data_IF_660849814857
#
_entry.id   IF_660849814857
#
_cell.length_a   1.000
_cell.length_b   1.000
_cell.length_c   1.000
_cell.angle_alpha   90.00
_cell.angle_beta   90.00
_cell.angle_gamma   90.00
#
_symmetry.space_group_name_H-M   'P 1'
#
loop_
_entity.id
_entity.type
_entity.pdbx_description
1 polymer ?
#
# COMPACT_ATOMS: atom_id res chain seq x y z
N UNK A 1 -33.50 25.12 1.27
CA UNK A 1 -32.56 24.24 0.40
C UNK A 1 -31.63 23.85 1.91
N UNK A 2 -32.12 22.53 2.27
CA UNK A 2 -30.49 21.92 2.89
C UNK A 2 -29.74 20.88 2.28
N UNK A 3 -28.23 21.74 2.63
CA UNK A 3 -27.33 21.05 2.42
C UNK A 3 -27.10 19.74 2.77
N UNK A 4 -27.43 18.46 2.31
CA UNK A 4 -26.96 17.09 2.53
C UNK A 4 -25.44 17.34 3.12
N UNK A 5 -25.00 17.21 4.44
CA UNK A 5 -23.56 16.77 4.83
C UNK A 5 -23.43 15.56 4.48
N UNK A 6 -22.24 15.58 3.69
CA UNK A 6 -22.10 14.42 2.87
C UNK A 6 -20.99 13.94 3.72
N UNK A 7 -21.23 13.32 4.64
CA UNK A 7 -20.24 12.37 6.13
C UNK A 7 -20.41 10.48 5.72
N UNK A 8 -19.90 10.77 4.71
CA UNK A 8 -19.33 8.98 4.55
C UNK A 8 -17.89 9.18 4.22
N UNK A 9 -16.93 9.21 5.14
CA UNK A 9 -16.22 9.03 5.39
C UNK A 9 -15.58 7.91 4.83
N UNK A 10 -15.35 7.57 3.52
CA UNK A 10 -14.67 5.91 2.79
C UNK A 10 -13.61 6.07 3.64
N UNK A 11 -13.55 4.44 4.49
CA UNK A 11 -12.89 3.74 5.20
C UNK A 11 -12.02 3.65 4.64
N UNK A 12 -10.68 4.02 4.88
CA UNK A 12 -9.32 3.37 4.48
C UNK A 12 -9.21 2.05 4.76
N UNK A 13 -8.21 1.41 3.71
CA UNK A 13 -7.61 0.02 4.12
C UNK A 13 -7.33 0.21 5.33
N UNK A 14 -6.17 1.21 6.10
CA UNK A 14 -5.62 1.10 7.36
C UNK A 14 -6.93 0.79 8.44
N UNK A 15 -7.63 2.12 8.72
CA UNK A 15 -8.69 2.25 9.35
C UNK A 15 -9.49 0.86 9.03
N UNK A 16 -9.73 0.01 8.37
CA UNK A 16 -10.73 -0.77 8.66
C UNK A 16 -9.85 -2.38 8.88
N UNK A 17 -8.30 -2.29 8.33
CA UNK A 17 -7.38 -3.22 9.15
C UNK A 17 -7.47 -2.76 10.80
N UNK A 18 -7.19 -1.90 11.28
CA UNK A 18 -7.14 -1.47 12.64
C UNK A 18 -8.20 -1.58 13.75
N UNK A 19 -9.80 -1.92 12.85
CA UNK A 19 -10.72 -2.12 13.78
C UNK A 19 -10.55 -3.67 13.66
N UNK A 20 -10.86 -4.60 12.30
CA UNK A 20 -10.41 -5.73 12.67
C UNK A 20 -9.67 -6.45 13.49
N UNK A 21 -8.10 -5.26 13.45
CA UNK A 21 -7.39 -5.84 14.56
C UNK A 21 -7.91 -5.88 15.99
N UNK A 22 -8.90 -4.69 16.06
CA UNK A 22 -9.64 -4.06 17.36
C UNK A 22 -10.40 -5.55 17.71
N UNK A 23 -11.07 -5.93 16.87
CA UNK A 23 -12.31 -6.48 17.08
C UNK A 23 -12.04 -8.15 17.22
N UNK A 24 -10.73 -8.45 16.67
CA UNK A 24 -10.09 -9.48 17.12
C UNK A 24 -9.41 -9.50 18.24
N UNK A 25 -9.03 -8.36 19.11
CA UNK A 25 -8.53 -7.90 20.48
C UNK A 25 -7.27 -8.60 20.25
N UNK A 26 -6.40 -8.20 18.88
CA UNK A 26 -4.79 -8.24 18.89
C UNK A 26 -4.48 -7.14 19.09
N UNK A 27 -3.05 -7.07 19.95
CA UNK A 27 -2.02 -6.25 19.57
C UNK A 27 -1.36 -6.53 18.69
N UNK A 28 -0.98 -4.81 17.86
CA UNK A 28 -0.30 -4.71 16.38
C UNK A 28 0.91 -5.47 16.52
N UNK A 29 1.10 -5.93 17.90
CA UNK A 29 3.02 -7.17 17.85
C UNK A 29 1.78 -8.53 17.79
N UNK A 30 1.18 -8.86 18.40
CA UNK A 30 0.32 -9.93 18.15
C UNK A 30 -0.31 -10.54 16.61
N UNK A 31 -0.57 -9.61 16.26
CA UNK A 31 -0.91 -9.83 14.20
C UNK A 31 0.33 -10.21 13.74
N UNK A 32 1.53 -9.44 13.67
CA UNK A 32 2.37 -9.43 13.26
C UNK A 32 3.17 -10.11 13.31
N UNK A 33 3.26 -11.04 14.62
CA UNK A 33 4.04 -12.28 14.71
C UNK A 33 2.82 -13.47 14.03
N UNK A 34 1.51 -13.30 14.21
CA UNK A 34 0.72 -14.36 13.59
C UNK A 34 0.82 -14.69 11.83
N UNK A 35 0.86 -12.98 11.70
CA UNK A 35 0.76 -13.08 9.92
C UNK A 35 3.03 -13.36 9.16
N UNK A 36 3.55 -13.37 10.07
CA UNK A 36 5.02 -13.41 9.67
C UNK A 36 5.57 -12.02 8.79
N UNK A 37 4.32 -10.71 9.32
CA UNK A 37 4.98 -9.31 8.77
C UNK A 37 5.63 -8.65 9.84
N UNK A 38 6.52 -7.99 9.80
CA UNK A 38 7.07 -7.07 10.28
C UNK A 38 6.16 -5.84 11.20
N UNK A 39 6.45 -5.62 12.35
CA UNK A 39 5.69 -4.58 13.20
C UNK A 39 5.39 -3.29 12.87
N UNK A 40 6.79 -2.78 12.54
CA UNK A 40 6.98 -1.55 12.25
C UNK A 40 6.24 -1.32 10.27
N UNK A 41 6.45 -2.40 9.48
CA UNK A 41 5.69 -1.98 8.15
C UNK A 41 4.29 -2.69 8.41
N UNK A 42 3.98 -3.29 9.16
CA UNK A 42 1.97 -3.52 9.86
C UNK A 42 1.23 -2.53 10.30
N UNK A 43 2.32 -1.19 11.02
CA UNK A 43 2.02 0.31 11.54
C UNK A 43 2.28 1.20 10.58
N UNK A 44 2.90 1.13 9.22
CA UNK A 44 2.67 1.75 8.64
C UNK A 44 1.39 1.72 7.24
N UNK A 45 1.02 0.37 7.63
CA UNK A 45 0.16 -0.05 6.51
C UNK A 45 -1.48 0.25 7.06
N UNK A 46 -1.56 0.34 8.93
CA UNK A 46 -2.90 1.03 9.50
C UNK A 46 -2.81 2.10 9.53
N UNK A 47 -1.32 2.67 9.12
CA UNK A 47 -1.62 4.43 8.84
C UNK A 47 -1.67 5.19 7.63
N UNK A 48 -1.65 3.83 6.74
CA UNK A 48 -1.89 4.16 5.27
C UNK A 48 -0.78 4.72 4.42
N UNK A 49 0.21 4.99 5.52
CA UNK A 49 1.77 4.73 4.47
C UNK A 49 2.13 4.00 3.77
N UNK A 50 1.93 3.09 3.52
CA UNK A 50 2.57 1.74 3.08
C UNK A 50 1.09 1.05 2.67
N UNK A 51 1.25 0.80 0.97
CA UNK A 51 0.52 -0.23 0.17
C UNK A 51 1.02 -1.84 0.96
N UNK A 52 0.20 -2.93 1.13
CA UNK A 52 0.77 -4.56 1.43
C UNK A 52 0.75 -4.71 -0.39
N UNK A 53 1.53 -5.91 -0.35
CA UNK A 53 1.56 -6.69 -1.09
C UNK A 53 0.08 -7.75 -1.08
N UNK A 54 -0.15 -8.11 -2.61
CA UNK A 54 -1.03 -9.28 -2.50
C UNK A 54 -1.25 -10.26 -1.37
N UNK A 55 0.34 -10.74 -1.13
CA UNK A 55 0.77 -12.11 -0.67
C UNK A 55 0.39 -11.33 1.13
N UNK A 56 0.50 -10.48 1.16
CA UNK A 56 0.32 -9.71 2.55
C UNK A 56 -1.12 -9.02 3.04
N UNK A 57 -1.85 -8.85 1.97
CA UNK A 57 -3.54 -8.76 1.96
C UNK A 57 -3.76 -10.24 2.77
N UNK A 58 -3.82 -11.44 1.76
CA UNK A 58 -3.98 -12.59 1.87
C UNK A 58 -3.64 -13.04 3.60
N UNK A 59 -2.50 -12.96 3.94
CA UNK A 59 -1.92 -13.39 4.96
C UNK A 59 -2.81 -12.68 5.98
N UNK A 60 -3.34 -11.20 6.22
CA UNK A 60 -3.77 -10.41 7.08
C UNK A 60 -5.46 -10.99 7.25
N UNK A 61 -5.85 -11.35 6.15
CA UNK A 61 -7.39 -11.75 5.66
C UNK A 61 -7.36 -13.29 6.35
N UNK A 62 -6.31 -14.26 6.32
CA UNK A 62 -6.64 -15.70 6.88
C UNK A 62 -6.28 -15.18 8.62
N UNK A 63 -5.47 -14.88 9.17
CA UNK A 63 -5.16 -13.99 10.51
C UNK A 63 -6.73 -13.83 10.89
N UNK A 64 -7.43 -12.77 10.24
CA UNK A 64 -8.82 -11.75 10.64
C UNK A 64 -9.49 -12.60 10.64
N UNK A 65 -9.36 -13.49 9.90
CA UNK A 65 -10.87 -14.14 9.45
C UNK A 65 -11.83 -13.56 8.28
N UNK A 66 -11.04 -12.66 7.56
CA UNK A 66 -11.85 -11.89 6.59
C UNK A 66 -11.83 -11.65 4.74
N UNK A 67 -12.72 -11.67 4.40
CA UNK A 67 -12.59 -11.76 2.85
C UNK A 67 -10.99 -10.71 2.72
N UNK A 68 -10.09 -11.81 1.76
CA UNK A 68 -9.22 -10.97 1.60
C UNK A 68 -9.56 -10.07 -0.21
N UNK A 69 -10.42 -10.11 -1.43
CA UNK A 69 -11.33 -9.78 -2.02
C UNK A 69 -11.90 -8.52 -1.38
N UNK A 70 -12.43 -8.32 -0.33
CA UNK A 70 -12.79 -7.01 0.36
C UNK A 70 -11.40 -6.15 1.15
N UNK A 71 -10.73 -6.66 1.54
CA UNK A 71 -9.17 -6.03 2.21
C UNK A 71 -8.58 -5.36 1.14
N UNK A 72 -8.40 -6.22 -0.26
CA UNK A 72 -8.01 -5.54 -1.72
C UNK A 72 -8.21 -4.99 -1.98
N UNK A 73 -9.84 -4.66 -2.06
CA UNK A 73 -10.82 -3.34 -2.62
C UNK A 73 -10.12 -2.12 -1.82
N UNK A 74 -10.26 -2.60 -0.76
CA UNK A 74 -9.80 -1.24 0.56
C UNK A 74 -8.43 -1.04 0.22
N UNK A 75 -7.80 -1.55 0.32
CA UNK A 75 -6.29 -1.72 -0.38
C UNK A 75 -5.77 -0.89 -1.65
N UNK A 76 -6.56 -1.13 -2.60
CA UNK A 76 -6.71 -0.39 -3.93
C UNK A 76 -6.86 0.95 -3.54
N UNK A 77 -7.83 1.21 -2.58
CA UNK A 77 -8.58 2.25 -2.04
C UNK A 77 -7.61 3.01 -0.94
N UNK A 78 -6.85 2.55 -0.71
CA UNK A 78 -5.73 3.42 0.37
C UNK A 78 -5.40 4.51 -0.36
N UNK A 79 -6.13 5.60 0.05
CA UNK A 79 -5.57 7.37 -1.18
C UNK A 79 -3.92 7.53 -1.51
N UNK A 80 -4.67 6.59 -2.92
CA UNK A 80 -4.85 7.70 -3.88
C UNK A 80 -6.30 7.92 -3.87
N UNK A 81 -7.12 9.00 -3.61
CA UNK A 81 -7.19 9.87 -4.38
C UNK A 81 -7.30 8.96 -6.49
N UNK A 82 -7.23 9.37 -7.26
CA UNK A 82 -6.66 9.26 -8.21
C UNK A 82 -5.18 10.15 -8.25
N UNK A 83 -4.05 9.57 -8.19
CA UNK A 83 -3.29 10.36 -8.30
C UNK A 83 -3.30 11.31 -9.73
N UNK A 84 -4.64 12.61 -9.48
CA UNK A 84 -5.02 13.26 -10.35
C UNK A 84 -3.36 14.13 -9.89
N UNK A 85 -2.86 13.77 -11.09
CA UNK A 85 -1.49 14.71 -11.38
C UNK A 85 -1.59 15.63 -11.16
N UNK A 86 -1.07 16.79 -10.64
CA UNK A 86 -0.95 18.31 -11.21
C UNK A 86 -1.05 18.41 -12.67
N UNK A 87 -0.91 17.57 -13.01
CA UNK A 87 -1.31 18.06 -14.64
C UNK A 87 -2.70 17.47 -15.07
N UNK A 88 -3.22 16.49 -14.47
CA UNK A 88 -4.43 15.95 -14.99
C UNK A 88 -5.34 16.86 -13.56
N UNK A 89 -5.17 17.57 -12.89
CA UNK A 89 -5.65 18.46 -11.87
C UNK A 89 -6.20 19.40 -12.73
N UNK A 90 -5.05 20.23 -13.78
CA UNK A 90 -5.00 21.55 -14.91
C UNK A 90 -5.71 21.70 -15.56
N UNK A 91 -5.85 20.45 -16.45
CA UNK A 91 -6.35 19.47 -17.50
C UNK A 91 -7.89 20.05 -17.33
N UNK A 92 -8.60 19.46 -15.87
CA UNK A 92 -9.63 19.52 -15.82
C UNK A 92 -10.46 20.28 -15.18
N UNK A 93 -9.66 21.39 -15.07
CA UNK A 93 -10.46 22.38 -14.60
C UNK A 93 -11.03 23.28 -15.39
N UNK A 94 -12.46 23.68 -15.65
CA UNK A 94 -13.25 24.07 -16.26
C UNK A 94 -13.08 25.86 -16.18
N UNK A 95 -12.54 26.29 -15.54
CA UNK A 95 -12.41 27.91 -15.35
C UNK A 95 -10.55 28.24 -16.15
N UNK A 96 -10.09 27.48 -16.48
CA UNK A 96 -9.07 27.28 -17.72
C UNK A 96 -9.67 27.35 -19.13
N UNK A 97 -8.75 28.35 -19.99
CA UNK A 97 -8.70 27.98 -21.23
C UNK A 97 -7.30 26.95 -21.40
N UNK A 98 -7.68 26.90 -23.20
CA UNK A 98 -6.28 25.26 -23.44
C UNK A 98 -5.30 26.35 -23.35
N UNK A 99 -4.98 27.66 -23.44
CA UNK A 99 -4.12 28.08 -23.35
C UNK A 99 -3.19 28.39 -21.93
N UNK A 100 -3.96 28.89 -20.86
CA UNK A 100 -3.60 28.82 -19.93
C UNK A 100 -3.51 27.46 -19.49
N UNK A 101 -3.86 26.28 -19.54
CA UNK A 101 -3.22 24.93 -19.41
C UNK A 101 -2.20 24.52 -19.46
N UNK A 102 -1.73 25.14 -20.80
CA UNK A 102 -0.56 24.47 -21.78
C UNK A 102 0.57 25.37 -20.75
N UNK A 103 0.43 26.79 -20.87
CA UNK A 103 1.02 27.39 -19.62
C UNK A 103 1.54 26.68 -18.72
N UNK A 104 0.95 26.34 -17.66
CA UNK A 104 0.54 25.99 -16.51
C UNK A 104 1.83 24.76 -16.24
N UNK A 105 1.35 24.08 -17.42
CA UNK A 105 1.92 22.74 -17.24
C UNK A 105 3.53 22.97 -17.89
N UNK A 106 3.72 23.36 -18.72
CA UNK A 106 5.40 24.06 -18.93
C UNK A 106 5.95 24.65 -17.96
N UNK A 107 5.15 25.69 -17.18
CA UNK A 107 6.02 25.97 -16.09
C UNK A 107 6.49 24.57 -15.00
N UNK A 108 5.16 23.87 -14.98
CA UNK A 108 5.11 23.07 -13.84
C UNK A 108 6.16 21.31 -14.19
N UNK A 109 6.14 21.22 -15.24
CA UNK A 109 7.32 20.61 -16.25
C UNK A 109 8.33 21.28 -15.86
N UNK A 110 8.65 22.24 -16.01
CA UNK A 110 10.03 22.86 -15.81
C UNK A 110 10.96 22.87 -14.61
N UNK A 111 9.82 22.86 -13.37
CA UNK A 111 10.43 22.50 -12.24
C UNK A 111 10.36 21.05 -11.68
N UNK A 112 9.97 20.48 -11.99
CA UNK A 112 10.14 19.24 -11.96
C UNK A 112 10.22 18.00 -12.48
N UNK A 113 11.27 18.47 -13.65
CA UNK A 113 11.91 17.90 -14.54
C UNK A 113 13.26 17.16 -14.03
N UNK A 114 14.22 18.36 -12.80
CA UNK A 114 14.97 17.80 -12.41
C UNK A 114 14.97 16.96 -10.95
N UNK A 115 14.20 16.91 -10.26
CA UNK A 115 13.75 16.39 -9.30
C UNK A 115 13.18 14.73 -9.41
N UNK A 116 12.67 15.15 -10.79
CA UNK A 116 11.98 13.22 -11.53
C UNK A 116 13.01 12.88 -12.12
N UNK A 117 14.34 13.10 -12.53
CA UNK A 117 15.59 12.37 -13.30
C UNK A 117 16.27 12.02 -12.13
N UNK A 118 16.03 13.07 -10.89
CA UNK A 118 17.06 12.35 -9.80
C UNK A 118 16.63 11.24 -9.11
N UNK A 119 15.16 11.33 -9.23
CA UNK A 119 14.83 10.07 -8.44
C UNK A 119 14.63 8.60 -9.37
N UNK A 120 14.28 8.93 -10.72
CA UNK A 120 14.65 7.80 -11.46
C UNK A 120 16.21 6.87 -11.26
N UNK A 121 17.31 8.40 -11.86
CA UNK A 121 18.18 7.56 -11.03
C UNK A 121 18.69 6.98 -9.87
N UNK A 122 18.18 7.34 -9.25
CA UNK A 122 17.78 6.64 -7.80
C UNK A 122 17.57 5.33 -7.66
N UNK A 123 16.65 5.09 -7.99
CA UNK A 123 15.88 3.92 -8.62
C UNK A 123 16.32 2.62 -9.30
N UNK A 124 17.14 3.13 -9.84
CA UNK A 124 17.94 2.03 -11.20
C UNK A 124 19.25 1.58 -10.49
N UNK A 125 19.58 1.82 -8.83
CA UNK A 125 20.99 1.41 -8.18
C UNK A 125 20.57 0.42 -6.92
N UNK A 126 19.16 -0.26 -6.92
CA UNK A 126 19.24 -1.16 -6.09
C UNK A 126 19.47 -2.80 -7.16
N UNK A 127 20.69 -2.95 -6.86
CA UNK A 127 20.97 -4.92 -7.17
C UNK A 127 20.01 -5.89 -7.15
N UNK A 128 18.76 -6.17 -7.74
CA UNK A 128 18.46 -7.72 -7.25
C UNK A 128 19.23 -8.95 -6.39
N UNK A 129 18.82 -8.69 -5.15
CA UNK A 129 19.09 -9.91 -3.80
C UNK A 129 18.31 -10.37 -4.27
N UNK A 130 18.22 -11.73 -4.87
CA UNK A 130 17.30 -12.91 -4.92
C UNK A 130 17.98 -13.36 -2.78
N UNK A 131 17.23 -14.00 -2.56
CA UNK A 131 17.61 -14.94 -1.23
C UNK A 131 17.37 -16.12 -1.95
N UNK A 132 18.85 -16.60 -1.68
CA UNK A 132 19.53 -18.36 -2.58
C UNK A 132 18.24 -18.63 -1.31
N UNK A 133 17.62 -19.26 -1.58
CA UNK A 133 16.47 -21.05 -0.96
C UNK A 133 17.41 -21.67 -0.76
N UNK A 134 18.19 -21.99 0.04
CA UNK A 134 18.64 -23.34 0.19
C UNK A 134 17.46 -24.62 0.00
N UNK A 135 17.54 -25.99 -0.62
CA UNK A 135 16.27 -26.82 -0.46
C UNK A 135 17.03 -27.85 0.52
N UNK A 136 15.53 -27.90 1.49
CA UNK A 136 15.64 -28.67 2.23
C UNK A 136 16.44 -30.63 1.93
N UNK A 137 17.24 -31.09 3.16
CA UNK A 137 17.64 -32.31 3.64
C UNK A 137 17.28 -32.49 4.86
N UNK A 138 15.64 -33.31 4.79
CA UNK A 138 15.17 -33.97 6.01
C UNK A 138 16.03 -35.00 6.63
N UNK A 139 16.05 -35.30 7.59
CA UNK A 139 17.20 -36.25 8.29
C UNK A 139 16.15 -37.70 8.07
N UNK A 140 16.62 -38.68 7.56
CA UNK A 140 16.35 -40.18 7.18
C UNK A 140 16.29 -40.97 8.89
N UNK A 141 15.17 -41.16 9.20
CA UNK A 141 15.19 -42.23 10.26
C UNK A 141 15.84 -43.57 10.01
N UNK A 142 16.88 -44.05 11.17
CA UNK A 142 17.14 -45.31 10.43
C UNK A 142 17.75 -46.09 12.39
N UNK A 143 16.74 -46.65 13.11
CA UNK A 143 17.11 -47.42 13.91
C UNK A 143 17.16 -49.07 14.14
N UNK A 144 18.88 -49.41 14.06
CA UNK A 144 18.90 -50.68 14.51
C UNK A 144 19.99 -51.23 15.45
N UNK A 145 18.90 -51.53 16.68
CA UNK A 145 19.31 -52.69 17.15
C UNK A 145 20.21 -53.96 16.51
N UNK A 146 21.52 -54.35 17.42
CA UNK A 146 21.94 -55.44 17.79
C UNK A 146 23.86 -54.93 18.86
#
# INVERSE_FOLDING_TARGET
MAKTKVSNAVQSLGDHLREQRQAAQLSLRQLAEQTGISNPYLSQIERGLRRPSADVVQQLAKVLRISADQLGELGADVRGTPSVTVEDAVLADPDLTAAQRHALLEVYAAFTAPARAEREAAQQDEPDTQPDTEPDTQPVDEPLTA
#
